data_IF_685580073129
#
_entry.id   IF_685580073129
#
_cell.length_a   1.000
_cell.length_b   1.000
_cell.length_c   1.000
_cell.angle_alpha   90.00
_cell.angle_beta   90.00
_cell.angle_gamma   90.00
#
_symmetry.space_group_name_H-M   'P 1'
#
loop_
_entity.id
_entity.type
_entity.pdbx_description
1 polymer ?
2 non-polymer ?
3 water ?
#
# COMPACT_ATOMS: atom_id res chain seq x y z
N UNK A 1 -7.63 1.90 1.48
CA UNK A 1 -8.71 0.95 1.91
C UNK A 1 -9.49 1.50 3.13
N UNK A 2 -8.79 2.10 4.09
CA UNK A 2 -9.31 2.53 5.40
C UNK A 2 -8.66 3.85 5.82
N UNK A 3 -8.98 4.38 7.02
CA UNK A 3 -8.57 5.74 7.41
C UNK A 3 -7.05 5.88 7.63
N UNK A 4 -6.38 4.76 7.92
CA UNK A 4 -4.90 4.68 7.97
C UNK A 4 -4.28 5.02 6.64
N UNK A 5 -4.72 4.36 5.55
CA UNK A 5 -4.20 4.58 4.19
C UNK A 5 -4.59 5.98 3.70
N UNK A 6 -5.77 6.45 4.08
CA UNK A 6 -6.26 7.81 3.74
C UNK A 6 -5.22 8.86 4.17
N UNK A 7 -4.79 8.79 5.42
CA UNK A 7 -3.85 9.77 6.00
C UNK A 7 -2.49 9.63 5.29
N UNK A 8 -2.00 8.39 5.18
CA UNK A 8 -0.74 8.06 4.47
C UNK A 8 -0.78 8.63 3.06
N UNK A 9 -1.87 8.40 2.33
CA UNK A 9 -2.03 8.86 0.93
C UNK A 9 -1.92 10.39 0.89
N UNK A 10 -2.53 11.09 1.85
CA UNK A 10 -2.55 12.57 1.89
C UNK A 10 -1.11 13.11 1.99
N UNK A 11 -0.29 12.49 2.82
CA UNK A 11 1.15 12.84 3.01
C UNK A 11 1.92 12.54 1.73
N UNK A 12 1.72 11.35 1.12
CA UNK A 12 2.54 10.97 -0.05
C UNK A 12 2.26 11.89 -1.24
N UNK A 13 1.00 12.27 -1.47
CA UNK A 13 0.59 13.07 -2.65
C UNK A 13 1.10 14.51 -2.59
N UNK A 14 1.34 15.09 -1.42
CA UNK A 14 1.76 16.53 -1.29
C UNK A 14 3.16 16.66 -0.67
N UNK A 15 3.57 15.76 0.21
CA UNK A 15 4.84 15.99 0.95
C UNK A 15 5.94 14.95 0.62
N UNK A 16 5.97 14.31 -0.55
CA UNK A 16 7.15 13.47 -0.87
C UNK A 16 7.70 13.87 -2.23
N UNK A 17 8.99 13.66 -2.41
CA UNK A 17 9.69 13.78 -3.72
C UNK A 17 10.53 12.51 -3.84
N UNK A 18 10.99 12.21 -5.06
CA UNK A 18 11.95 11.11 -5.29
C UNK A 18 13.36 11.70 -5.26
N UNK A 19 14.15 11.31 -4.26
CA UNK A 19 15.54 11.78 -4.08
C UNK A 19 16.50 10.73 -4.63
N UNK A 20 17.48 11.15 -5.43
CA UNK A 20 18.52 10.25 -5.97
C UNK A 20 19.91 10.79 -5.62
N UNK A 21 20.68 10.02 -4.84
CA UNK A 21 22.10 10.28 -4.52
C UNK A 21 22.93 9.25 -5.27
N UNK A 22 24.23 9.21 -5.01
CA UNK A 22 25.16 8.21 -5.57
C UNK A 22 24.92 6.85 -4.91
N UNK A 23 24.16 6.82 -3.80
CA UNK A 23 23.82 5.57 -3.05
C UNK A 23 22.42 5.05 -3.44
N UNK A 24 21.72 5.69 -4.38
CA UNK A 24 20.45 5.22 -4.97
C UNK A 24 19.28 6.20 -4.89
N UNK A 25 18.09 5.70 -5.22
CA UNK A 25 16.78 6.40 -5.15
C UNK A 25 16.11 6.17 -3.79
N UNK A 26 15.65 7.25 -3.15
CA UNK A 26 14.99 7.23 -1.82
C UNK A 26 13.66 7.99 -1.83
N UNK A 27 12.67 7.49 -1.09
CA UNK A 27 11.49 8.29 -0.67
C UNK A 27 12.05 9.39 0.22
N UNK A 28 11.68 10.63 -0.05
CA UNK A 28 12.12 11.80 0.74
C UNK A 28 10.89 12.60 1.19
N UNK A 29 10.72 12.75 2.49
CA UNK A 29 9.62 13.48 3.14
C UNK A 29 10.00 14.97 3.23
N UNK A 30 9.21 15.84 2.57
CA UNK A 30 9.26 17.31 2.76
C UNK A 30 8.44 17.69 3.98
N UNK A 31 8.97 18.51 4.89
CA UNK A 31 8.33 18.79 6.21
C UNK A 31 7.77 20.21 6.23
N UNK A 32 8.53 21.19 5.71
CA UNK A 32 8.09 22.61 5.65
C UNK A 32 9.09 23.37 4.76
N UNK A 33 8.65 24.52 4.24
CA UNK A 33 9.45 25.42 3.37
C UNK A 33 10.21 24.53 2.37
N UNK A 34 11.56 24.55 2.38
CA UNK A 34 12.37 23.76 1.42
C UNK A 34 13.15 22.70 2.21
N UNK A 35 12.61 22.27 3.34
CA UNK A 35 13.30 21.38 4.32
C UNK A 35 12.68 19.99 4.23
N UNK A 36 13.53 18.99 4.03
CA UNK A 36 13.16 17.57 3.81
C UNK A 36 14.09 16.69 4.64
N UNK A 37 13.70 15.44 4.86
CA UNK A 37 14.52 14.45 5.61
C UNK A 37 14.80 13.24 4.71
N UNK A 38 15.88 12.54 5.02
CA UNK A 38 16.35 11.33 4.25
C UNK A 38 17.24 10.54 5.20
N UNK A 39 17.32 9.19 5.09
CA UNK A 39 18.26 8.44 5.92
C UNK A 39 19.70 8.92 5.66
N UNK A 40 20.47 9.03 6.74
CA UNK A 40 21.87 9.53 6.69
C UNK A 40 22.67 8.65 5.73
N UNK A 41 22.36 7.37 5.63
CA UNK A 41 23.09 6.41 4.73
C UNK A 41 22.90 6.73 3.23
N UNK A 42 21.99 7.62 2.83
CA UNK A 42 21.90 8.16 1.44
C UNK A 42 23.12 9.01 1.07
N UNK A 43 23.88 9.50 2.06
CA UNK A 43 25.14 10.27 1.84
C UNK A 43 24.87 11.48 0.94
N UNK A 44 24.01 12.41 1.41
CA UNK A 44 23.67 13.64 0.64
C UNK A 44 24.98 14.39 0.40
N UNK A 45 25.20 14.91 -0.80
CA UNK A 45 26.32 15.81 -1.11
C UNK A 45 25.86 17.24 -1.35
N UNK A 46 26.61 17.97 -2.17
CA UNK A 46 26.38 19.38 -2.60
C UNK A 46 25.25 19.43 -3.64
N UNK A 47 25.06 18.34 -4.38
CA UNK A 47 24.04 18.25 -5.46
C UNK A 47 23.23 16.99 -5.21
N UNK A 48 21.92 17.07 -5.40
CA UNK A 48 20.98 15.92 -5.27
C UNK A 48 20.02 16.02 -6.45
N UNK A 49 19.47 14.90 -6.93
CA UNK A 49 18.39 14.88 -7.94
C UNK A 49 17.05 14.76 -7.20
N UNK A 50 16.12 15.65 -7.54
CA UNK A 50 14.77 15.73 -6.93
C UNK A 50 13.78 15.62 -8.08
N UNK A 51 13.04 14.52 -8.14
CA UNK A 51 12.15 14.14 -9.25
C UNK A 51 12.93 14.29 -10.57
N UNK A 52 14.19 13.83 -10.61
CA UNK A 52 15.09 13.81 -11.80
C UNK A 52 15.55 15.20 -12.24
N UNK A 53 15.46 16.21 -11.37
CA UNK A 53 16.02 17.58 -11.60
C UNK A 53 17.23 17.79 -10.69
N UNK A 54 18.34 18.23 -11.29
CA UNK A 54 19.59 18.56 -10.58
C UNK A 54 19.29 19.71 -9.61
N UNK A 55 19.53 19.52 -8.31
CA UNK A 55 19.15 20.48 -7.25
C UNK A 55 20.36 20.71 -6.34
N UNK A 56 20.77 21.97 -6.17
CA UNK A 56 21.81 22.34 -5.18
C UNK A 56 21.26 22.04 -3.79
N UNK A 57 22.12 21.55 -2.90
CA UNK A 57 21.80 21.33 -1.46
C UNK A 57 22.31 22.54 -0.70
N UNK A 58 21.43 23.35 -0.12
CA UNK A 58 21.83 24.60 0.58
C UNK A 58 22.39 24.25 1.96
N UNK A 59 21.92 23.18 2.58
CA UNK A 59 22.45 22.69 3.87
C UNK A 59 22.05 21.23 4.08
N UNK A 60 22.86 20.47 4.81
CA UNK A 60 22.52 19.10 5.21
C UNK A 60 23.15 18.82 6.57
N UNK A 61 22.37 18.24 7.48
CA UNK A 61 22.79 18.00 8.86
C UNK A 61 22.37 16.59 9.26
N UNK A 62 23.38 15.76 9.51
CA UNK A 62 23.22 14.42 10.09
C UNK A 62 22.97 14.59 11.61
N UNK A 63 21.76 14.31 12.04
CA UNK A 63 21.35 14.41 13.46
C UNK A 63 22.02 13.31 14.29
N UNK A 64 22.44 13.69 15.49
CA UNK A 64 22.95 12.82 16.57
C UNK A 64 22.27 13.25 17.88
N UNK A 65 21.98 12.34 18.80
CA UNK A 65 21.41 12.73 20.12
C UNK A 65 22.55 13.32 20.97
N UNK A 66 22.22 13.76 22.17
CA UNK A 66 23.16 14.46 23.07
C UNK A 66 24.09 13.47 23.79
N UNK A 67 23.91 12.16 23.65
CA UNK A 67 24.98 11.16 23.98
C UNK A 67 25.97 11.06 22.81
N UNK A 68 25.82 11.87 21.75
CA UNK A 68 26.63 11.84 20.51
C UNK A 68 26.44 10.51 19.78
N UNK A 69 25.21 10.00 19.73
CA UNK A 69 24.86 8.75 19.02
C UNK A 69 24.07 9.05 17.74
N UNK A 70 24.36 8.30 16.67
CA UNK A 70 23.68 8.43 15.37
C UNK A 70 22.17 8.37 15.58
N UNK A 71 21.40 9.23 14.90
CA UNK A 71 19.90 9.13 14.79
C UNK A 71 19.44 8.67 13.41
N UNK A 72 20.34 8.64 12.41
CA UNK A 72 20.10 8.13 11.03
C UNK A 72 19.15 9.07 10.26
N UNK A 73 18.84 10.26 10.80
CA UNK A 73 18.06 11.31 10.09
C UNK A 73 19.04 12.35 9.54
N UNK A 74 18.99 12.65 8.25
CA UNK A 74 19.66 13.85 7.66
C UNK A 74 18.59 14.85 7.28
N UNK A 75 18.66 16.04 7.87
CA UNK A 75 17.78 17.17 7.49
C UNK A 75 18.47 17.90 6.36
N UNK A 76 17.73 18.11 5.28
CA UNK A 76 18.25 18.73 4.03
C UNK A 76 17.45 19.97 3.71
N UNK A 77 18.14 21.03 3.32
CA UNK A 77 17.49 22.22 2.73
C UNK A 77 17.84 22.30 1.24
N UNK A 78 16.81 22.35 0.39
CA UNK A 78 16.91 22.21 -1.09
C UNK A 78 16.77 23.60 -1.74
N UNK A 79 17.60 23.85 -2.75
CA UNK A 79 17.49 25.04 -3.63
C UNK A 79 16.40 24.77 -4.67
N UNK A 80 15.18 24.67 -4.17
CA UNK A 80 13.96 24.34 -4.94
C UNK A 80 13.11 25.61 -5.02
N UNK A 81 12.35 25.80 -6.11
CA UNK A 81 11.58 27.04 -6.36
C UNK A 81 10.19 26.93 -5.73
N UNK A 82 9.92 25.88 -4.95
CA UNK A 82 8.56 25.62 -4.42
C UNK A 82 8.68 25.11 -2.98
N UNK A 83 7.84 25.62 -2.08
CA UNK A 83 7.76 25.18 -0.66
C UNK A 83 6.87 23.94 -0.52
N UNK A 84 7.19 23.11 0.46
CA UNK A 84 6.30 22.02 0.92
C UNK A 84 5.18 22.58 1.80
N UNK A 85 4.03 21.93 1.71
CA UNK A 85 2.98 22.05 2.73
C UNK A 85 3.62 21.80 4.09
N UNK A 86 3.36 22.69 5.05
CA UNK A 86 3.90 22.57 6.43
C UNK A 86 3.12 21.48 7.18
N UNK A 87 3.79 20.38 7.56
CA UNK A 87 3.19 19.19 8.24
C UNK A 87 3.85 19.00 9.61
N UNK A 88 4.54 20.02 10.12
CA UNK A 88 5.21 19.93 11.45
C UNK A 88 4.20 19.65 12.55
N UNK A 89 2.94 20.08 12.43
CA UNK A 89 1.91 19.84 13.47
C UNK A 89 1.47 18.37 13.47
N UNK A 90 1.89 17.55 12.51
CA UNK A 90 1.58 16.09 12.52
C UNK A 90 2.72 15.29 13.15
N UNK A 91 3.81 15.94 13.56
CA UNK A 91 4.98 15.28 14.18
C UNK A 91 4.75 15.10 15.67
N UNK A 92 5.07 13.93 16.24
CA UNK A 92 4.97 13.73 17.67
C UNK A 92 6.02 14.54 18.42
N UNK A 93 5.66 14.94 19.65
CA UNK A 93 6.58 15.68 20.55
C UNK A 93 7.51 14.74 21.33
N UNK A 94 7.08 13.51 21.61
CA UNK A 94 7.76 12.54 22.52
C UNK A 94 8.06 11.21 21.81
N UNK A 95 9.00 10.43 22.35
CA UNK A 95 9.25 9.03 21.93
C UNK A 95 8.05 8.23 22.41
N UNK A 96 7.50 7.34 21.59
CA UNK A 96 6.26 6.62 21.95
C UNK A 96 6.19 5.31 21.17
N UNK A 97 5.26 4.44 21.58
CA UNK A 97 4.79 3.26 20.82
C UNK A 97 3.50 3.67 20.12
N UNK A 98 3.10 2.92 19.08
CA UNK A 98 1.91 3.21 18.25
C UNK A 98 1.24 1.91 17.81
N UNK A 99 -0.05 1.98 17.54
CA UNK A 99 -0.82 0.89 16.90
C UNK A 99 -1.00 1.19 15.41
N UNK A 100 -1.15 0.14 14.60
CA UNK A 100 -1.77 0.23 13.25
C UNK A 100 -1.08 1.32 12.43
N UNK A 101 0.20 1.15 12.12
CA UNK A 101 1.00 2.08 11.28
C UNK A 101 1.00 1.64 9.81
N UNK A 102 1.19 2.61 8.91
CA UNK A 102 1.36 2.39 7.45
C UNK A 102 2.74 2.90 7.09
N UNK A 103 3.47 2.08 6.32
CA UNK A 103 4.75 2.48 5.69
C UNK A 103 4.44 2.72 4.22
N UNK A 104 4.75 3.94 3.74
CA UNK A 104 4.44 4.43 2.38
C UNK A 104 5.74 4.73 1.62
N UNK A 105 5.85 4.20 0.40
CA UNK A 105 7.07 4.34 -0.45
C UNK A 105 6.62 4.83 -1.81
N UNK A 106 7.39 5.75 -2.40
CA UNK A 106 7.23 6.18 -3.81
C UNK A 106 8.60 6.37 -4.43
N UNK A 107 9.03 5.40 -5.25
CA UNK A 107 10.25 5.47 -6.10
C UNK A 107 9.87 4.99 -7.51
N UNK A 108 10.81 5.07 -8.46
CA UNK A 108 10.67 4.55 -9.84
C UNK A 108 10.36 3.05 -9.79
N UNK A 109 11.03 2.33 -8.88
CA UNK A 109 10.89 0.87 -8.64
C UNK A 109 9.57 0.56 -7.92
N UNK A 110 9.26 1.28 -6.84
CA UNK A 110 8.06 1.03 -5.98
C UNK A 110 7.14 2.26 -5.93
N UNK A 111 6.44 2.58 -7.04
CA UNK A 111 5.48 3.68 -7.03
C UNK A 111 4.20 3.30 -6.27
N UNK A 112 3.65 4.23 -5.47
CA UNK A 112 2.29 4.14 -4.90
C UNK A 112 2.17 2.88 -4.04
N UNK A 113 3.19 2.61 -3.24
CA UNK A 113 3.26 1.43 -2.35
C UNK A 113 2.90 1.84 -0.91
N UNK A 114 1.96 1.10 -0.28
CA UNK A 114 1.45 1.32 1.08
C UNK A 114 1.41 -0.06 1.75
N UNK A 115 2.07 -0.21 2.91
CA UNK A 115 2.21 -1.49 3.68
C UNK A 115 1.63 -1.30 5.06
N UNK A 116 0.55 -2.02 5.43
CA UNK A 116 0.07 -2.05 6.81
C UNK A 116 1.03 -2.87 7.68
N UNK A 117 1.91 -2.21 8.41
CA UNK A 117 3.00 -2.87 9.17
C UNK A 117 2.55 -3.22 10.59
N UNK A 118 1.41 -2.74 11.06
CA UNK A 118 0.82 -3.12 12.36
C UNK A 118 1.39 -2.32 13.52
N UNK A 119 1.54 -2.96 14.68
CA UNK A 119 2.06 -2.32 15.93
C UNK A 119 3.51 -1.84 15.76
N UNK A 120 3.81 -0.69 16.34
CA UNK A 120 5.18 -0.08 16.28
C UNK A 120 5.70 0.06 17.71
N UNK A 121 6.79 -0.63 18.03
CA UNK A 121 7.46 -0.55 19.35
C UNK A 121 8.52 0.56 19.37
N UNK A 122 8.59 1.29 20.48
CA UNK A 122 9.78 2.09 20.82
C UNK A 122 10.88 1.08 21.12
N UNK A 123 11.75 0.81 20.16
CA UNK A 123 12.77 -0.26 20.27
C UNK A 123 14.01 0.33 20.97
N UNK A 124 14.35 1.57 20.62
CA UNK A 124 15.47 2.33 21.20
C UNK A 124 16.76 2.09 20.45
N UNK A 125 17.66 1.33 21.07
CA UNK A 125 19.03 1.12 20.58
C UNK A 125 19.02 0.05 19.47
N UNK A 126 19.66 0.33 18.36
CA UNK A 126 19.87 -0.67 17.29
C UNK A 126 21.27 -0.49 16.74
N UNK A 127 21.98 -1.60 16.55
CA UNK A 127 23.23 -1.63 15.76
C UNK A 127 22.80 -1.74 14.29
N UNK A 128 22.75 -0.61 13.58
CA UNK A 128 22.22 -0.52 12.20
C UNK A 128 23.38 -0.51 11.21
N UNK A 129 23.53 -1.57 10.41
CA UNK A 129 24.70 -1.76 9.53
C UNK A 129 26.00 -1.45 10.26
N UNK A 130 26.13 -1.89 11.51
CA UNK A 130 27.37 -1.72 12.31
C UNK A 130 27.46 -0.38 13.06
N UNK A 131 26.47 0.52 12.97
CA UNK A 131 26.50 1.87 13.62
C UNK A 131 25.52 1.91 14.78
N UNK A 132 26.00 2.16 16.02
CA UNK A 132 25.11 2.37 17.16
C UNK A 132 24.11 3.48 16.78
N UNK A 133 22.82 3.21 16.89
CA UNK A 133 21.74 4.16 16.50
C UNK A 133 20.68 4.20 17.60
N UNK A 134 20.19 5.37 17.95
CA UNK A 134 19.15 5.55 19.01
C UNK A 134 17.80 5.94 18.39
N UNK A 135 16.75 5.86 19.19
CA UNK A 135 15.36 6.30 18.82
C UNK A 135 14.80 5.53 17.63
N UNK A 136 15.03 4.23 17.59
CA UNK A 136 14.54 3.34 16.50
C UNK A 136 13.14 2.83 16.84
N UNK A 137 12.24 2.90 15.86
CA UNK A 137 10.90 2.25 15.91
C UNK A 137 11.04 0.88 15.21
N UNK A 138 10.36 -0.14 15.71
CA UNK A 138 10.38 -1.49 15.08
C UNK A 138 8.94 -1.94 14.78
N UNK A 139 8.77 -2.57 13.63
CA UNK A 139 7.50 -3.20 13.18
C UNK A 139 7.84 -4.57 12.59
N UNK A 140 6.95 -5.55 12.85
CA UNK A 140 7.13 -6.98 12.48
C UNK A 140 6.55 -7.15 11.08
N UNK A 141 7.18 -6.50 10.11
CA UNK A 141 6.96 -6.75 8.67
C UNK A 141 8.31 -6.94 8.01
N UNK A 142 8.43 -7.97 7.12
CA UNK A 142 9.69 -8.30 6.46
C UNK A 142 9.95 -7.35 5.28
N UNK A 143 10.32 -6.11 5.60
CA UNK A 143 10.61 -5.04 4.61
C UNK A 143 11.87 -5.42 3.81
N UNK A 144 11.99 -4.91 2.59
CA UNK A 144 13.06 -5.22 1.61
C UNK A 144 13.78 -3.94 1.19
N UNK A 145 14.88 -4.11 0.45
CA UNK A 145 15.65 -3.04 -0.21
C UNK A 145 14.71 -2.20 -1.10
N UNK A 146 14.95 -0.89 -1.20
CA UNK A 146 14.13 0.06 -1.99
C UNK A 146 13.13 0.87 -1.15
N UNK A 147 13.00 0.58 0.15
CA UNK A 147 11.97 1.16 1.05
C UNK A 147 12.57 2.23 1.98
N UNK A 148 13.89 2.45 1.96
CA UNK A 148 14.52 3.42 2.88
C UNK A 148 13.99 4.81 2.55
N UNK A 149 13.68 5.59 3.59
CA UNK A 149 13.07 6.90 3.38
C UNK A 149 11.55 6.79 3.40
N UNK A 150 11.02 5.57 3.27
CA UNK A 150 9.59 5.29 3.42
C UNK A 150 9.00 6.07 4.60
N UNK A 151 7.79 6.57 4.49
CA UNK A 151 7.17 7.36 5.58
C UNK A 151 6.29 6.44 6.43
N UNK A 152 6.48 6.48 7.74
CA UNK A 152 5.67 5.69 8.72
C UNK A 152 4.66 6.64 9.36
N UNK A 153 3.37 6.38 9.18
CA UNK A 153 2.27 7.21 9.69
C UNK A 153 1.31 6.35 10.53
N UNK A 154 0.64 6.99 11.47
CA UNK A 154 -0.66 6.53 12.02
C UNK A 154 -1.71 7.52 11.51
N UNK A 155 -2.99 7.30 11.78
CA UNK A 155 -3.99 8.38 11.54
C UNK A 155 -3.54 9.57 12.40
N UNK A 156 -3.30 10.70 11.75
CA UNK A 156 -3.07 12.00 12.38
C UNK A 156 -1.61 12.24 12.71
N UNK A 157 -0.69 11.26 12.54
CA UNK A 157 0.72 11.45 12.94
C UNK A 157 1.71 10.86 11.91
N UNK A 158 2.76 11.63 11.62
CA UNK A 158 3.93 11.17 10.83
C UNK A 158 5.00 10.88 11.87
N UNK A 159 5.37 9.61 12.06
CA UNK A 159 6.14 9.20 13.28
C UNK A 159 7.59 8.87 12.93
N UNK A 160 7.93 8.62 11.67
CA UNK A 160 9.29 8.15 11.35
C UNK A 160 9.54 7.87 9.90
N UNK A 161 10.82 7.60 9.58
CA UNK A 161 11.23 7.22 8.20
C UNK A 161 11.99 5.90 8.26
N UNK A 162 11.65 5.00 7.34
CA UNK A 162 12.25 3.64 7.24
C UNK A 162 13.76 3.73 6.99
N UNK A 163 14.57 3.08 7.83
CA UNK A 163 16.06 3.13 7.65
C UNK A 163 16.69 1.72 7.49
N UNK A 164 15.95 0.61 7.65
CA UNK A 164 16.53 -0.75 7.54
C UNK A 164 15.61 -1.88 7.98
N UNK A 165 16.10 -3.11 7.85
CA UNK A 165 15.42 -4.33 8.37
C UNK A 165 16.39 -5.49 8.52
N UNK A 166 15.92 -6.62 9.06
CA UNK A 166 16.74 -7.85 9.26
C UNK A 166 16.06 -9.05 8.59
N UNK A 167 15.17 -8.83 7.63
CA UNK A 167 14.44 -9.92 6.95
C UNK A 167 13.11 -10.24 7.61
N UNK A 168 13.01 -10.16 8.94
CA UNK A 168 11.77 -10.44 9.71
C UNK A 168 11.10 -9.14 10.16
N UNK A 169 11.90 -8.13 10.48
CA UNK A 169 11.46 -6.82 11.02
C UNK A 169 11.99 -5.68 10.15
N UNK A 170 11.32 -4.52 10.24
CA UNK A 170 11.76 -3.23 9.69
C UNK A 170 11.93 -2.21 10.80
N UNK A 171 12.77 -1.21 10.57
CA UNK A 171 13.22 -0.23 11.57
C UNK A 171 13.08 1.16 10.97
N UNK A 172 12.58 2.10 11.79
CA UNK A 172 12.41 3.49 11.33
C UNK A 172 13.08 4.42 12.34
N UNK A 173 13.70 5.47 11.84
CA UNK A 173 14.21 6.58 12.71
C UNK A 173 13.01 7.44 13.10
N UNK A 174 12.85 7.71 14.39
CA UNK A 174 11.80 8.64 14.88
C UNK A 174 11.92 9.98 14.19
N UNK A 175 10.78 10.58 13.89
CA UNK A 175 10.69 12.05 13.65
C UNK A 175 10.04 12.68 14.87
N UNK A 176 10.66 13.74 15.39
CA UNK A 176 10.17 14.52 16.54
C UNK A 176 9.97 15.99 16.16
N UNK A 177 8.91 16.62 16.69
CA UNK A 177 8.64 18.07 16.47
C UNK A 177 9.90 18.92 16.73
N UNK A 178 10.66 18.63 17.79
CA UNK A 178 11.85 19.41 18.17
C UNK A 178 12.92 19.44 17.09
N UNK A 179 12.95 18.49 16.15
CA UNK A 179 13.99 18.47 15.07
C UNK A 179 13.77 19.65 14.09
N UNK A 180 12.56 20.22 13.99
CA UNK A 180 12.20 21.20 12.93
C UNK A 180 11.66 22.53 13.48
N UNK A 181 11.98 22.84 14.73
CA UNK A 181 11.70 24.16 15.35
C UNK A 181 12.56 25.20 14.62
N UNK A 182 11.94 26.34 14.22
CA UNK A 182 12.63 27.46 13.52
C UNK A 182 12.25 28.78 14.23
N UNK B 2 9.43 -6.29 -8.55
CA UNK B 2 9.73 -5.68 -9.89
C UNK B 2 8.77 -6.20 -10.96
N UNK B 3 8.89 -7.49 -11.37
CA UNK B 3 7.88 -8.12 -12.22
C UNK B 3 6.51 -8.19 -11.51
N UNK B 4 6.52 -8.47 -10.20
CA UNK B 4 5.33 -8.47 -9.33
C UNK B 4 4.56 -7.16 -9.39
N UNK B 5 5.27 -6.02 -9.34
CA UNK B 5 4.66 -4.66 -9.37
C UNK B 5 4.17 -4.34 -10.79
N UNK B 6 5.04 -4.50 -11.80
CA UNK B 6 4.70 -4.30 -13.23
C UNK B 6 3.39 -5.04 -13.56
N UNK B 7 3.25 -6.28 -13.08
CA UNK B 7 2.09 -7.15 -13.37
C UNK B 7 0.84 -6.52 -12.74
N UNK B 8 0.88 -6.22 -11.45
CA UNK B 8 -0.22 -5.54 -10.72
C UNK B 8 -0.57 -4.23 -11.44
N UNK B 9 0.45 -3.44 -11.83
CA UNK B 9 0.29 -2.17 -12.59
C UNK B 9 -0.50 -2.42 -13.88
N UNK B 10 -0.11 -3.44 -14.66
CA UNK B 10 -0.70 -3.77 -15.97
C UNK B 10 -2.14 -4.25 -15.80
N UNK B 11 -2.41 -5.02 -14.75
CA UNK B 11 -3.78 -5.52 -14.43
C UNK B 11 -4.63 -4.34 -13.96
N UNK B 12 -4.11 -3.49 -13.07
CA UNK B 12 -4.86 -2.33 -12.51
C UNK B 12 -5.29 -1.42 -13.66
N UNK B 13 -4.38 -1.07 -14.57
CA UNK B 13 -4.58 0.01 -15.57
C UNK B 13 -5.51 -0.46 -16.71
N UNK B 14 -5.42 -1.71 -17.16
CA UNK B 14 -6.31 -2.24 -18.24
C UNK B 14 -7.59 -2.90 -17.70
N UNK B 15 -7.58 -3.52 -16.52
CA UNK B 15 -8.69 -4.43 -16.13
C UNK B 15 -9.41 -4.00 -14.85
N UNK B 16 -9.07 -2.87 -14.24
CA UNK B 16 -9.72 -2.50 -12.95
C UNK B 16 -10.59 -1.27 -13.21
N UNK B 17 -11.84 -1.29 -12.78
CA UNK B 17 -12.78 -0.14 -12.88
C UNK B 17 -13.37 0.13 -11.49
N UNK B 18 -13.93 1.33 -11.32
CA UNK B 18 -14.64 1.74 -10.09
C UNK B 18 -16.10 1.37 -10.26
N UNK B 19 -16.61 0.45 -9.43
CA UNK B 19 -18.02 0.04 -9.45
C UNK B 19 -18.69 0.73 -8.25
N UNK B 20 -19.82 1.40 -8.46
CA UNK B 20 -20.60 1.96 -7.34
C UNK B 20 -22.01 1.35 -7.34
N UNK B 21 -22.36 0.72 -6.23
CA UNK B 21 -23.69 0.13 -5.97
C UNK B 21 -24.40 0.94 -4.88
N UNK B 22 -25.54 0.43 -4.40
CA UNK B 22 -26.30 1.05 -3.30
C UNK B 22 -25.36 1.22 -2.10
N UNK B 23 -24.34 0.36 -1.96
CA UNK B 23 -23.50 0.28 -0.73
C UNK B 23 -22.24 1.15 -0.84
N UNK B 24 -22.00 1.78 -1.98
CA UNK B 24 -20.83 2.66 -2.21
C UNK B 24 -19.84 2.07 -3.21
N UNK B 25 -18.55 2.38 -3.07
CA UNK B 25 -17.58 2.17 -4.17
C UNK B 25 -16.78 0.89 -3.90
N UNK B 26 -16.53 0.16 -5.00
CA UNK B 26 -15.83 -1.14 -4.96
C UNK B 26 -14.83 -1.20 -6.11
N UNK B 27 -13.62 -1.64 -5.82
CA UNK B 27 -12.68 -2.05 -6.88
C UNK B 27 -13.32 -3.23 -7.61
N UNK B 28 -13.46 -3.15 -8.93
CA UNK B 28 -14.08 -4.22 -9.75
C UNK B 28 -13.05 -4.73 -10.79
N UNK B 29 -12.91 -6.04 -10.94
CA UNK B 29 -11.99 -6.65 -11.93
C UNK B 29 -12.77 -7.07 -13.19
N UNK B 30 -12.48 -6.47 -14.33
CA UNK B 30 -12.98 -6.94 -15.62
C UNK B 30 -12.15 -8.12 -16.09
N UNK B 31 -12.78 -9.20 -16.52
CA UNK B 31 -12.07 -10.49 -16.78
C UNK B 31 -11.98 -10.74 -18.30
N UNK B 32 -13.08 -10.60 -19.01
CA UNK B 32 -13.14 -10.74 -20.49
C UNK B 32 -14.49 -10.23 -20.99
N UNK B 33 -14.59 -9.90 -22.28
CA UNK B 33 -15.84 -9.40 -22.90
C UNK B 33 -16.46 -8.37 -21.95
N UNK B 34 -17.73 -8.48 -21.58
CA UNK B 34 -18.35 -7.52 -20.59
C UNK B 34 -18.55 -8.20 -19.23
N UNK B 35 -17.68 -9.14 -18.89
CA UNK B 35 -17.82 -9.99 -17.67
C UNK B 35 -16.84 -9.47 -16.62
N UNK B 36 -17.34 -9.06 -15.46
CA UNK B 36 -16.53 -8.55 -14.33
C UNK B 36 -16.88 -9.30 -13.04
N UNK B 37 -16.07 -9.16 -12.01
CA UNK B 37 -16.35 -9.73 -10.66
C UNK B 37 -16.28 -8.65 -9.59
N UNK B 38 -17.01 -8.87 -8.50
CA UNK B 38 -17.12 -7.91 -7.38
C UNK B 38 -17.54 -8.74 -6.17
N UNK B 39 -17.17 -8.37 -4.92
CA UNK B 39 -17.62 -9.12 -3.75
C UNK B 39 -19.15 -9.19 -3.68
N UNK B 40 -19.71 -10.30 -3.17
CA UNK B 40 -21.18 -10.49 -3.14
C UNK B 40 -21.79 -9.42 -2.22
N UNK B 41 -21.07 -9.01 -1.17
CA UNK B 41 -21.58 -8.05 -0.16
C UNK B 41 -21.79 -6.66 -0.77
N UNK B 42 -21.37 -6.44 -2.02
CA UNK B 42 -21.62 -5.18 -2.74
C UNK B 42 -23.12 -5.03 -3.08
N UNK B 43 -23.91 -6.11 -3.05
CA UNK B 43 -25.37 -6.05 -3.31
C UNK B 43 -25.64 -5.39 -4.66
N UNK B 44 -25.09 -5.98 -5.72
CA UNK B 44 -25.33 -5.52 -7.11
C UNK B 44 -26.84 -5.58 -7.38
N UNK B 45 -27.37 -4.53 -8.02
CA UNK B 45 -28.77 -4.42 -8.41
C UNK B 45 -28.92 -4.48 -9.91
N UNK B 46 -29.95 -3.81 -10.44
CA UNK B 46 -30.28 -3.82 -11.89
C UNK B 46 -29.36 -2.83 -12.60
N UNK B 47 -28.92 -1.80 -11.89
CA UNK B 47 -28.11 -0.67 -12.42
C UNK B 47 -26.85 -0.61 -11.56
N UNK B 48 -25.72 -0.35 -12.18
CA UNK B 48 -24.44 -0.12 -11.45
C UNK B 48 -23.80 1.10 -12.10
N UNK B 49 -22.95 1.82 -11.38
CA UNK B 49 -22.12 2.91 -11.93
C UNK B 49 -20.72 2.35 -12.12
N UNK B 50 -20.18 2.49 -13.33
CA UNK B 50 -18.83 2.03 -13.71
C UNK B 50 -18.05 3.30 -14.08
N UNK B 51 -17.04 3.65 -13.30
CA UNK B 51 -16.32 4.95 -13.46
C UNK B 51 -17.36 6.06 -13.63
N UNK B 52 -18.38 6.05 -12.77
CA UNK B 52 -19.42 7.12 -12.64
C UNK B 52 -20.36 7.15 -13.85
N UNK B 53 -20.38 6.09 -14.66
CA UNK B 53 -21.34 5.98 -15.81
C UNK B 53 -22.44 4.98 -15.42
N UNK B 54 -23.70 5.41 -15.42
CA UNK B 54 -24.88 4.53 -15.21
C UNK B 54 -24.82 3.38 -16.22
N UNK B 55 -24.89 2.13 -15.75
CA UNK B 55 -24.71 0.91 -16.56
C UNK B 55 -25.72 -0.16 -16.14
N UNK B 56 -26.50 -0.68 -17.09
CA UNK B 56 -27.42 -1.80 -16.84
C UNK B 56 -26.58 -3.05 -16.57
N UNK B 57 -26.91 -3.78 -15.51
CA UNK B 57 -26.36 -5.13 -15.22
C UNK B 57 -27.31 -6.13 -15.88
N UNK B 58 -26.85 -6.76 -16.95
CA UNK B 58 -27.67 -7.71 -17.75
C UNK B 58 -27.87 -8.99 -16.95
N UNK B 59 -26.83 -9.42 -16.22
CA UNK B 59 -26.87 -10.64 -15.41
C UNK B 59 -25.93 -10.49 -14.23
N UNK B 60 -26.28 -11.14 -13.12
CA UNK B 60 -25.48 -11.21 -11.88
C UNK B 60 -25.68 -12.61 -11.32
N UNK B 61 -24.58 -13.29 -10.99
CA UNK B 61 -24.58 -14.61 -10.31
C UNK B 61 -23.73 -14.54 -9.04
N UNK B 62 -24.35 -14.82 -7.89
CA UNK B 62 -23.66 -14.92 -6.60
C UNK B 62 -23.11 -16.35 -6.53
N UNK B 63 -21.80 -16.54 -6.82
CA UNK B 63 -21.22 -17.88 -7.03
C UNK B 63 -21.30 -18.69 -5.73
N UNK B 64 -21.54 -19.99 -5.90
CA UNK B 64 -21.57 -21.01 -4.83
C UNK B 64 -20.92 -22.24 -5.44
N UNK B 65 -20.29 -23.10 -4.61
CA UNK B 65 -19.57 -24.28 -5.15
C UNK B 65 -20.51 -25.48 -5.14
N UNK B 66 -20.00 -26.66 -5.49
CA UNK B 66 -20.88 -27.85 -5.66
C UNK B 66 -21.30 -28.41 -4.30
N UNK B 67 -20.73 -27.94 -3.18
CA UNK B 67 -21.24 -28.24 -1.81
C UNK B 67 -22.38 -27.25 -1.46
N UNK B 68 -22.77 -26.39 -2.39
CA UNK B 68 -23.83 -25.38 -2.19
C UNK B 68 -23.34 -24.43 -1.09
N UNK B 69 -22.06 -24.06 -1.16
CA UNK B 69 -21.49 -23.12 -0.16
C UNK B 69 -21.12 -21.82 -0.87
N UNK B 70 -21.40 -20.70 -0.22
CA UNK B 70 -21.07 -19.34 -0.70
C UNK B 70 -19.58 -19.25 -1.01
N UNK B 71 -19.22 -18.55 -2.11
CA UNK B 71 -17.82 -18.19 -2.46
C UNK B 71 -17.54 -16.68 -2.34
N UNK B 72 -18.57 -15.85 -2.20
CA UNK B 72 -18.50 -14.42 -1.93
C UNK B 72 -18.02 -13.65 -3.19
N UNK B 73 -18.05 -14.27 -4.37
CA UNK B 73 -17.77 -13.64 -5.71
C UNK B 73 -19.11 -13.55 -6.42
N UNK B 74 -19.39 -12.39 -7.01
CA UNK B 74 -20.55 -12.15 -7.88
C UNK B 74 -19.99 -11.81 -9.25
N UNK B 75 -20.35 -12.61 -10.25
CA UNK B 75 -19.96 -12.36 -11.65
C UNK B 75 -21.08 -11.57 -12.26
N UNK B 76 -20.75 -10.53 -13.02
CA UNK B 76 -21.75 -9.60 -13.62
C UNK B 76 -21.42 -9.37 -15.09
N UNK B 77 -22.44 -9.44 -15.96
CA UNK B 77 -22.37 -8.95 -17.35
C UNK B 77 -22.92 -7.52 -17.41
N UNK B 78 -22.14 -6.61 -17.99
CA UNK B 78 -22.43 -5.16 -18.05
C UNK B 78 -22.86 -4.81 -19.47
N UNK B 79 -23.92 -3.98 -19.59
CA UNK B 79 -24.38 -3.42 -20.88
C UNK B 79 -23.51 -2.20 -21.18
N UNK B 80 -22.34 -2.41 -21.79
CA UNK B 80 -21.42 -1.32 -22.20
C UNK B 80 -20.60 -1.74 -23.43
N UNK B 81 -20.18 -0.75 -24.22
CA UNK B 81 -19.46 -0.97 -25.50
C UNK B 81 -18.07 -1.51 -25.22
N UNK B 82 -17.35 -0.93 -24.26
CA UNK B 82 -15.96 -1.36 -23.96
C UNK B 82 -15.98 -2.86 -23.62
N UNK B 83 -15.02 -3.58 -24.18
CA UNK B 83 -14.69 -4.98 -23.88
C UNK B 83 -13.48 -4.97 -22.94
N UNK B 84 -13.48 -5.78 -21.88
CA UNK B 84 -12.30 -5.99 -21.02
C UNK B 84 -11.25 -6.83 -21.76
N UNK B 85 -10.00 -6.43 -21.67
CA UNK B 85 -8.81 -7.23 -22.08
C UNK B 85 -8.89 -8.59 -21.39
N UNK B 86 -8.92 -9.68 -22.16
CA UNK B 86 -9.06 -11.05 -21.61
C UNK B 86 -7.84 -11.34 -20.72
N UNK B 87 -8.06 -11.77 -19.48
CA UNK B 87 -7.01 -12.18 -18.52
C UNK B 87 -7.33 -13.57 -17.94
N UNK B 88 -8.27 -14.32 -18.53
CA UNK B 88 -8.63 -15.70 -18.10
C UNK B 88 -7.39 -16.59 -18.00
N UNK B 89 -6.38 -16.35 -18.85
CA UNK B 89 -5.17 -17.21 -18.91
C UNK B 89 -4.28 -16.90 -17.72
N UNK B 90 -4.56 -15.86 -16.93
CA UNK B 90 -3.78 -15.57 -15.69
C UNK B 90 -4.47 -16.08 -14.42
N UNK B 91 -5.66 -16.68 -14.54
CA UNK B 91 -6.42 -17.24 -13.38
C UNK B 91 -5.86 -18.61 -13.04
N UNK B 92 -5.60 -18.93 -11.76
CA UNK B 92 -5.14 -20.27 -11.40
C UNK B 92 -6.19 -21.34 -11.74
N UNK B 93 -5.73 -22.57 -12.00
CA UNK B 93 -6.61 -23.74 -12.25
C UNK B 93 -7.12 -24.31 -10.92
N UNK B 94 -6.26 -24.32 -9.90
CA UNK B 94 -6.49 -25.03 -8.62
C UNK B 94 -6.31 -24.07 -7.42
N UNK B 95 -6.77 -24.50 -6.25
CA UNK B 95 -6.55 -23.81 -4.96
C UNK B 95 -5.06 -23.93 -4.64
N UNK B 96 -4.43 -22.93 -4.01
CA UNK B 96 -2.96 -22.94 -3.79
C UNK B 96 -2.58 -21.85 -2.79
N UNK B 97 -1.39 -21.98 -2.22
CA UNK B 97 -0.69 -20.95 -1.42
C UNK B 97 0.21 -20.17 -2.37
N UNK B 98 0.54 -18.92 -2.01
CA UNK B 98 1.37 -18.01 -2.84
C UNK B 98 2.33 -17.20 -1.96
N UNK B 99 3.34 -16.60 -2.60
CA UNK B 99 4.31 -15.69 -1.93
C UNK B 99 4.28 -14.33 -2.62
N UNK B 100 4.67 -13.28 -1.89
CA UNK B 100 4.90 -11.92 -2.46
C UNK B 100 3.69 -11.46 -3.27
N UNK B 101 2.49 -11.56 -2.69
CA UNK B 101 1.24 -11.10 -3.31
C UNK B 101 1.09 -9.57 -3.11
N UNK B 102 0.41 -8.93 -4.04
CA UNK B 102 0.10 -7.48 -4.04
C UNK B 102 -1.42 -7.35 -4.10
N UNK B 103 -1.97 -6.52 -3.22
CA UNK B 103 -3.40 -6.16 -3.21
C UNK B 103 -3.47 -4.78 -3.84
N UNK B 104 -4.29 -4.61 -4.89
CA UNK B 104 -4.35 -3.37 -5.70
C UNK B 104 -5.75 -2.76 -5.62
N UNK B 105 -5.84 -1.58 -4.97
CA UNK B 105 -7.10 -0.84 -4.70
C UNK B 105 -7.29 0.26 -5.73
N UNK B 106 -8.51 0.38 -6.22
CA UNK B 106 -8.85 1.46 -7.17
C UNK B 106 -10.28 1.96 -6.91
N UNK B 107 -10.41 3.13 -6.25
CA UNK B 107 -11.68 3.85 -6.01
C UNK B 107 -11.47 5.36 -6.19
N UNK B 108 -12.52 6.18 -6.06
CA UNK B 108 -12.38 7.67 -6.13
C UNK B 108 -11.53 8.14 -4.96
N UNK B 109 -11.63 7.47 -3.81
CA UNK B 109 -10.94 7.85 -2.56
C UNK B 109 -9.49 7.35 -2.58
N UNK B 110 -9.22 6.24 -3.30
CA UNK B 110 -7.92 5.51 -3.33
C UNK B 110 -7.59 5.09 -4.75
N UNK B 111 -7.20 6.03 -5.62
CA UNK B 111 -6.84 5.68 -6.99
C UNK B 111 -5.43 5.06 -7.00
N UNK B 112 -5.17 4.06 -7.81
CA UNK B 112 -3.76 3.60 -7.96
C UNK B 112 -3.07 3.34 -6.61
N UNK B 113 -3.60 2.49 -5.72
CA UNK B 113 -2.94 2.14 -4.43
C UNK B 113 -2.50 0.66 -4.43
N UNK B 114 -1.22 0.39 -4.18
CA UNK B 114 -0.63 -0.98 -4.24
C UNK B 114 -0.11 -1.40 -2.87
N UNK B 115 -0.68 -2.47 -2.32
CA UNK B 115 -0.38 -2.96 -0.95
C UNK B 115 0.26 -4.33 -1.03
N UNK B 116 1.61 -4.45 -0.89
CA UNK B 116 2.27 -5.74 -0.67
C UNK B 116 1.78 -6.35 0.64
N UNK B 117 1.21 -7.55 0.58
CA UNK B 117 0.72 -8.30 1.78
C UNK B 117 1.67 -9.46 2.10
N UNK B 118 2.45 -9.90 1.10
CA UNK B 118 3.48 -10.94 1.21
C UNK B 118 2.85 -12.31 1.07
N UNK B 119 2.98 -13.12 2.12
CA UNK B 119 2.61 -14.55 2.12
C UNK B 119 1.08 -14.66 2.11
N UNK B 120 0.55 -15.47 1.19
CA UNK B 120 -0.90 -15.79 1.08
C UNK B 120 -1.10 -17.29 1.33
N UNK B 121 -1.94 -17.64 2.31
CA UNK B 121 -2.28 -19.04 2.65
C UNK B 121 -3.62 -19.42 2.00
N UNK B 122 -3.75 -20.65 1.51
CA UNK B 122 -5.07 -21.30 1.26
C UNK B 122 -5.69 -21.63 2.62
N UNK B 123 -6.52 -20.74 3.14
CA UNK B 123 -7.11 -20.82 4.50
C UNK B 123 -8.33 -21.75 4.46
N UNK B 124 -9.11 -21.67 3.38
CA UNK B 124 -10.27 -22.52 3.07
C UNK B 124 -11.56 -21.94 3.63
N UNK B 125 -12.04 -22.50 4.74
CA UNK B 125 -13.38 -22.27 5.29
C UNK B 125 -13.32 -21.02 6.18
N UNK B 126 -14.27 -20.13 5.99
CA UNK B 126 -14.39 -18.93 6.85
C UNK B 126 -15.87 -18.63 7.06
N UNK B 127 -16.24 -18.34 8.30
CA UNK B 127 -17.58 -17.78 8.60
C UNK B 127 -17.51 -16.28 8.40
N UNK B 128 -17.96 -15.78 7.26
CA UNK B 128 -17.80 -14.35 6.87
C UNK B 128 -19.15 -13.64 7.05
N UNK B 129 -19.24 -12.79 8.07
CA UNK B 129 -20.48 -12.07 8.43
C UNK B 129 -21.65 -12.99 8.70
N UNK B 130 -21.39 -14.16 9.30
CA UNK B 130 -22.46 -15.15 9.61
C UNK B 130 -22.72 -16.15 8.48
N UNK B 131 -22.08 -15.97 7.31
CA UNK B 131 -22.28 -16.88 6.16
C UNK B 131 -21.08 -17.79 6.02
N UNK B 132 -21.25 -19.12 6.11
CA UNK B 132 -20.18 -20.07 5.76
C UNK B 132 -19.72 -19.86 4.31
N UNK B 133 -18.42 -19.71 4.12
CA UNK B 133 -17.75 -19.36 2.84
C UNK B 133 -16.54 -20.27 2.61
N UNK B 134 -16.36 -20.75 1.38
CA UNK B 134 -15.20 -21.58 0.96
C UNK B 134 -14.17 -20.78 0.17
N UNK B 135 -13.01 -21.39 -0.08
CA UNK B 135 -11.94 -20.94 -1.00
C UNK B 135 -11.42 -19.56 -0.60
N UNK B 136 -11.22 -19.33 0.69
CA UNK B 136 -10.66 -18.06 1.23
C UNK B 136 -9.15 -18.13 1.27
N UNK B 137 -8.49 -17.16 0.63
CA UNK B 137 -7.06 -16.84 0.81
C UNK B 137 -6.90 -15.89 2.02
N UNK B 138 -5.82 -16.07 2.81
CA UNK B 138 -5.57 -15.23 4.00
C UNK B 138 -4.14 -14.68 3.92
N UNK B 139 -4.00 -13.42 4.35
CA UNK B 139 -2.72 -12.66 4.43
C UNK B 139 -2.78 -11.81 5.70
N UNK B 140 -1.61 -11.47 6.25
CA UNK B 140 -1.54 -10.50 7.37
C UNK B 140 -2.14 -9.20 6.86
N UNK B 141 -2.89 -8.50 7.71
CA UNK B 141 -3.53 -7.22 7.34
C UNK B 141 -3.93 -6.47 8.61
N UNK B 142 -2.94 -6.01 9.39
CA UNK B 142 -3.16 -5.47 10.73
C UNK B 142 -3.63 -4.01 10.66
N UNK B 143 -4.87 -3.81 10.25
CA UNK B 143 -5.48 -2.51 9.88
C UNK B 143 -6.98 -2.78 9.80
N UNK B 144 -7.80 -1.76 10.04
CA UNK B 144 -9.27 -1.85 9.78
C UNK B 144 -9.49 -1.22 8.41
N UNK B 145 -9.67 -2.07 7.39
CA UNK B 145 -9.96 -1.66 6.00
C UNK B 145 -11.47 -1.52 5.83
N UNK B 146 -11.89 -0.60 4.96
CA UNK B 146 -13.28 -0.46 4.50
C UNK B 146 -13.67 -1.61 3.59
N UNK B 147 -14.84 -1.50 2.95
CA UNK B 147 -15.47 -2.58 2.14
C UNK B 147 -14.91 -2.66 0.72
N UNK B 148 -14.16 -1.67 0.23
CA UNK B 148 -14.00 -1.44 -1.24
C UNK B 148 -13.28 -2.65 -1.89
N UNK B 149 -12.47 -3.37 -1.10
CA UNK B 149 -11.65 -4.51 -1.57
C UNK B 149 -10.62 -4.10 -2.61
N UNK B 150 -10.26 -5.03 -3.52
CA UNK B 150 -9.10 -4.85 -4.40
C UNK B 150 -8.64 -6.21 -4.98
N UNK B 151 -7.76 -6.17 -5.96
CA UNK B 151 -7.35 -7.37 -6.75
C UNK B 151 -6.06 -7.88 -6.16
N UNK B 152 -5.95 -9.20 -5.93
CA UNK B 152 -4.70 -9.80 -5.38
C UNK B 152 -3.99 -10.49 -6.54
N UNK B 153 -2.73 -10.12 -6.77
CA UNK B 153 -1.89 -10.70 -7.84
C UNK B 153 -0.56 -11.19 -7.28
N UNK B 154 0.05 -12.14 -7.97
CA UNK B 154 1.47 -12.56 -7.78
C UNK B 154 2.18 -12.21 -9.09
N UNK B 155 3.46 -12.51 -9.25
CA UNK B 155 4.05 -12.51 -10.61
C UNK B 155 3.25 -13.52 -11.44
N UNK B 156 2.64 -13.04 -12.52
CA UNK B 156 2.00 -13.88 -13.52
C UNK B 156 0.63 -14.41 -13.16
N UNK B 157 0.06 -14.12 -11.98
CA UNK B 157 -1.29 -14.66 -11.67
C UNK B 157 -2.21 -13.63 -10.99
N UNK B 158 -3.48 -13.65 -11.39
CA UNK B 158 -4.58 -12.93 -10.70
C UNK B 158 -5.29 -13.96 -9.83
N UNK B 159 -5.11 -13.90 -8.52
CA UNK B 159 -5.45 -15.06 -7.64
C UNK B 159 -6.74 -14.83 -6.84
N UNK B 160 -7.19 -13.59 -6.65
CA UNK B 160 -8.39 -13.36 -5.84
C UNK B 160 -8.80 -11.89 -5.75
N UNK B 161 -9.94 -11.65 -5.10
CA UNK B 161 -10.44 -10.28 -4.76
C UNK B 161 -10.65 -10.19 -3.26
N UNK B 162 -10.24 -9.06 -2.66
CA UNK B 162 -10.36 -8.83 -1.21
C UNK B 162 -11.85 -8.83 -0.81
N UNK B 163 -12.26 -9.65 0.16
CA UNK B 163 -13.69 -9.70 0.58
C UNK B 163 -13.90 -9.36 2.06
N UNK B 164 -12.85 -9.27 2.88
CA UNK B 164 -12.97 -8.69 4.23
C UNK B 164 -11.74 -8.89 5.09
N UNK B 165 -11.91 -8.74 6.40
CA UNK B 165 -10.82 -8.79 7.40
C UNK B 165 -11.32 -8.75 8.83
N UNK B 166 -10.44 -9.01 9.79
CA UNK B 166 -10.75 -9.07 11.24
C UNK B 166 -9.80 -8.18 12.04
N UNK B 167 -9.13 -7.22 11.38
CA UNK B 167 -8.23 -6.21 11.99
C UNK B 167 -6.79 -6.69 12.12
N UNK B 168 -6.53 -8.01 11.99
CA UNK B 168 -5.21 -8.69 12.04
C UNK B 168 -4.90 -9.45 10.73
N UNK B 169 -5.92 -10.04 10.12
CA UNK B 169 -5.79 -10.80 8.86
C UNK B 169 -6.76 -10.22 7.84
N UNK B 170 -6.41 -10.39 6.57
CA UNK B 170 -7.19 -10.00 5.39
C UNK B 170 -7.58 -11.23 4.60
N UNK B 171 -8.77 -11.21 3.99
CA UNK B 171 -9.33 -12.39 3.33
C UNK B 171 -9.75 -12.01 1.92
N UNK B 172 -9.43 -12.88 0.96
CA UNK B 172 -9.78 -12.76 -0.47
C UNK B 172 -10.47 -14.05 -0.94
N UNK B 173 -11.49 -13.93 -1.78
CA UNK B 173 -12.12 -15.06 -2.48
C UNK B 173 -11.21 -15.46 -3.64
N UNK B 174 -10.91 -16.74 -3.78
CA UNK B 174 -10.12 -17.22 -4.94
C UNK B 174 -10.86 -16.90 -6.23
N UNK B 175 -10.10 -16.55 -7.28
CA UNK B 175 -10.54 -16.63 -8.68
C UNK B 175 -9.89 -17.88 -9.29
N UNK B 176 -10.70 -18.68 -9.96
CA UNK B 176 -10.26 -19.92 -10.65
C UNK B 176 -10.68 -19.86 -12.13
N UNK B 177 -9.87 -20.49 -13.00
CA UNK B 177 -10.10 -20.57 -14.45
C UNK B 177 -11.52 -21.07 -14.74
N UNK B 178 -11.97 -22.06 -13.99
CA UNK B 178 -13.26 -22.76 -14.25
C UNK B 178 -14.46 -21.86 -14.03
N UNK B 179 -14.34 -20.75 -13.30
CA UNK B 179 -15.50 -19.85 -13.03
C UNK B 179 -15.95 -19.12 -14.31
N UNK B 180 -15.09 -19.08 -15.34
CA UNK B 180 -15.28 -18.29 -16.58
C UNK B 180 -15.13 -19.15 -17.87
N UNK B 181 -14.96 -20.46 -17.78
CA UNK B 181 -14.98 -21.38 -18.96
C UNK B 181 -16.38 -21.48 -19.55
X LIG C 1 7.30 -7.80 -4.93
X LIG C 1 6.10 -8.00 -4.37
X LIG C 1 7.50 -7.33 -1.00
X LIG C 1 7.73 -8.81 0.77
X LIG C 1 8.00 -7.81 1.66
X LIG C 1 8.05 -6.51 1.22
X LIG C 1 7.21 -7.14 -2.35
X LIG C 1 7.50 -5.53 -5.65
X LIG C 1 5.14 -8.39 -5.02
X LIG C 1 8.02 -6.59 -4.70
X LIG C 1 7.90 -6.13 -3.16
X LIG C 1 5.98 -7.70 -2.90
X LIG C 1 7.80 -6.26 -0.11
X LIG C 1 7.86 -5.00 -0.56
X LIG C 1 7.48 -8.59 -0.54
#
# INVERSE_FOLDING_TARGET
>A
MGPGFDFAQAIMKKNTVIARTEKGEFTMLGVYDRVAVIPTHASVGEIIYINDVETRVLDACALRDLTDTNLEITIVKLDRNQKFRDIRHFLPRCEDDYNDAVLSVHTSKFPNMYIPVGQVTNYGFLNLGGTPTHRILMYNFPTRAGQCGGVVTTTGKVIGIHVGGNGAQGFAAMLLHSYFTD
>B
MGPGFDFAQAIMKKNTVIARTEKGEFTMLGVYDRVAVIPTHASVGEIIYINDVETRVLDACALRDLTDTNLEITIVKLDRNQKFRDIRHFLPRCEDDYNDAVLSVHTSKFPNMYIPVGQVTNYGFLNLGGTPTHRILMYNFPTRAGQCGGVVTTTGKVIGIHVGGNGAQGFAAMLLHSYFTD
>C hetero
1 TVR N1 C4 C5 C6 C7 C8 N C O C1 C2 C3 C9 F N2
#
